data_IF_409506880580
#
_entry.id   IF_409506880580
#
_cell.length_a   1.000
_cell.length_b   1.000
_cell.length_c   1.000
_cell.angle_alpha   90.00
_cell.angle_beta   90.00
_cell.angle_gamma   90.00
#
_symmetry.space_group_name_H-M   'P 1'
#
loop_
_entity.id
_entity.type
_entity.pdbx_description
1 polymer ?
#
# COMPACT_ATOMS: atom_id res chain seq x y z
N UNK A 1 7.40 9.41 -55.81
CA UNK A 1 7.25 8.96 -54.35
C UNK A 1 5.80 8.92 -53.99
N UNK A 2 5.10 8.03 -53.70
CA UNK A 2 3.82 7.71 -52.94
C UNK A 2 3.98 7.93 -51.45
N UNK A 3 3.82 9.63 -50.88
CA UNK A 3 3.78 9.50 -49.59
C UNK A 3 2.32 8.65 -49.15
N UNK A 4 2.73 7.64 -48.29
CA UNK A 4 1.96 6.88 -47.10
C UNK A 4 1.43 7.92 -46.19
N UNK A 5 0.35 8.57 -46.25
CA UNK A 5 -0.29 8.78 -45.29
C UNK A 5 -1.04 7.32 -44.21
N UNK A 6 -0.35 7.03 -43.27
CA UNK A 6 -1.03 6.50 -42.07
C UNK A 6 -1.54 7.12 -41.59
N UNK A 7 -2.96 7.10 -41.54
CA UNK A 7 -4.02 7.42 -40.79
C UNK A 7 -3.34 6.69 -39.28
N UNK A 8 -3.31 7.72 -37.96
CA UNK A 8 -3.47 6.96 -37.08
C UNK A 8 -4.80 6.44 -36.51
N UNK A 9 -5.01 5.24 -36.46
CA UNK A 9 -6.23 4.85 -35.46
C UNK A 9 -6.87 5.51 -34.61
N UNK A 10 -7.04 6.16 -34.10
CA UNK A 10 -8.07 6.38 -33.32
C UNK A 10 -8.65 6.10 -32.61
N UNK A 11 -8.74 4.71 -31.82
CA UNK A 11 -9.29 3.60 -31.49
C UNK A 11 -9.74 4.03 -30.27
N UNK A 12 -11.44 4.17 -30.13
CA UNK A 12 -12.32 4.78 -28.58
C UNK A 12 -11.31 3.83 -27.69
N UNK A 13 -10.98 5.08 -26.71
CA UNK A 13 -9.79 5.04 -25.23
C UNK A 13 -11.15 3.50 -24.62
N UNK A 14 -10.18 2.63 -24.24
CA UNK A 14 -10.04 1.29 -23.98
C UNK A 14 -10.64 1.80 -22.34
N UNK A 15 -11.82 0.67 -21.91
CA UNK A 15 -12.09 1.03 -20.91
C UNK A 15 -11.27 0.10 -19.49
N UNK A 16 -11.10 0.42 -18.42
CA UNK A 16 -10.41 -0.62 -17.37
C UNK A 16 -12.00 -1.25 -16.87
N UNK A 17 -11.29 -2.91 -16.49
CA UNK A 17 -12.02 -3.89 -16.18
C UNK A 17 -12.55 -3.46 -14.67
N UNK A 18 -11.51 -2.98 -13.79
CA UNK A 18 -11.49 -2.79 -12.74
C UNK A 18 -10.37 -1.21 -12.15
N UNK A 19 -11.45 -0.51 -10.99
CA UNK A 19 -10.25 0.78 -10.77
C UNK A 19 -10.77 0.58 -9.34
N UNK A 20 -9.54 0.56 -8.66
CA UNK A 20 -9.17 0.80 -7.22
C UNK A 20 -8.42 1.67 -6.64
N UNK A 21 -8.40 2.52 -5.45
CA UNK A 21 -6.95 3.34 -5.01
C UNK A 21 -6.69 2.17 -4.01
N UNK A 22 -5.14 2.66 -3.69
CA UNK A 22 -4.34 2.45 -3.00
C UNK A 22 -3.82 3.13 -1.92
N UNK A 23 -3.98 3.47 -0.83
CA UNK A 23 -3.33 4.06 0.12
C UNK A 23 -2.80 3.55 1.19
N UNK A 24 -1.13 4.04 1.58
CA UNK A 24 -0.08 3.68 2.37
C UNK A 24 -0.55 3.99 3.91
N UNK A 25 -0.20 3.38 4.89
CA UNK A 25 0.61 3.75 6.20
C UNK A 25 -0.44 4.94 6.68
N UNK A 26 -1.22 4.83 6.90
CA UNK A 26 -2.15 6.22 7.39
C UNK A 26 -2.09 6.30 8.74
N UNK A 27 -1.81 6.05 9.71
CA UNK A 27 -1.27 6.08 11.40
C UNK A 27 -2.23 6.84 11.77
N UNK A 28 -3.59 6.87 11.71
CA UNK A 28 -4.67 7.36 12.80
C UNK A 28 -4.26 7.16 14.21
N UNK A 29 -4.52 8.49 14.89
CA UNK A 29 -4.16 8.09 16.61
C UNK A 29 -5.02 8.95 17.24
N UNK A 30 -5.74 8.66 18.11
CA UNK A 30 -6.79 9.69 18.85
C UNK A 30 -6.07 10.09 20.13
N UNK A 31 -4.62 10.96 19.68
CA UNK A 31 -4.41 11.73 20.88
C UNK A 31 -3.86 13.49 20.32
N UNK A 32 -4.09 14.18 21.44
CA UNK A 32 -4.66 15.81 21.25
C UNK A 32 -3.37 15.81 20.59
N UNK A 33 -2.12 15.40 20.93
CA UNK A 33 -1.02 16.56 20.22
C UNK A 33 -0.59 15.77 18.61
N UNK A 34 -0.79 14.80 18.69
CA UNK A 34 -1.52 14.00 16.83
C UNK A 34 -2.61 14.42 15.99
N UNK A 35 -3.42 14.78 16.50
CA UNK A 35 -4.47 14.95 15.47
C UNK A 35 -4.46 16.70 14.90
N UNK A 36 -3.99 17.18 15.74
CA UNK A 36 -3.50 18.81 14.71
C UNK A 36 -2.77 18.45 13.72
N UNK A 37 -1.75 17.82 13.69
CA UNK A 37 -0.75 18.09 12.90
C UNK A 37 -1.81 16.66 11.57
N UNK A 38 -2.23 15.40 11.97
CA UNK A 38 -2.86 14.46 11.06
C UNK A 38 -3.95 14.48 10.29
N UNK A 39 -4.96 14.94 11.01
CA UNK A 39 -6.17 15.33 10.57
C UNK A 39 -5.91 16.66 9.06
N UNK A 40 -5.57 17.37 9.33
CA UNK A 40 -5.51 18.25 8.33
C UNK A 40 -4.89 17.85 6.57
N UNK A 41 -3.78 16.77 7.37
CA UNK A 41 -3.55 16.18 5.96
C UNK A 41 -4.36 15.26 5.11
N UNK A 42 -4.95 14.35 5.87
CA UNK A 42 -6.08 13.10 5.82
C UNK A 42 -7.07 13.74 5.11
N UNK A 43 -7.84 14.87 5.64
CA UNK A 43 -8.90 15.51 4.84
C UNK A 43 -8.34 16.45 3.98
N UNK A 44 -7.54 16.95 3.54
CA UNK A 44 -6.59 17.35 2.12
C UNK A 44 -6.74 16.14 1.25
N UNK A 45 -6.47 14.54 1.51
CA UNK A 45 -6.15 13.99 0.49
C UNK A 45 -7.75 13.49 0.01
N UNK A 46 -8.37 13.41 1.15
CA UNK A 46 -10.45 12.74 0.70
C UNK A 46 -10.77 13.82 0.14
N UNK A 47 -10.56 15.12 -0.08
CA UNK A 47 -11.03 16.14 -0.33
C UNK A 47 -10.84 15.97 -1.60
N UNK A 48 -9.98 15.79 -2.11
CA UNK A 48 -9.32 15.52 -3.51
C UNK A 48 -9.05 14.16 -4.06
N UNK A 49 -9.97 13.51 -3.31
CA UNK A 49 -10.04 12.38 -3.94
C UNK A 49 -11.72 12.00 -4.23
N UNK A 50 -12.29 12.59 -3.64
CA UNK A 50 -13.52 13.17 -4.12
C UNK A 50 -13.97 13.96 -5.24
N UNK A 51 -12.89 14.85 -5.47
CA UNK A 51 -12.86 16.07 -6.53
C UNK A 51 -12.94 14.51 -7.81
N UNK A 52 -11.55 13.65 -7.51
CA UNK A 52 -11.39 12.48 -8.68
C UNK A 52 -12.24 11.85 -8.78
N UNK A 53 -13.14 11.09 -7.52
CA UNK A 53 -14.13 10.30 -8.14
C UNK A 53 -15.34 10.91 -8.58
N UNK A 54 -15.66 12.05 -8.62
CA UNK A 54 -16.65 12.98 -9.20
C UNK A 54 -16.12 13.01 -10.94
N UNK A 55 -14.77 13.24 -11.49
CA UNK A 55 -14.23 13.53 -12.41
C UNK A 55 -13.83 12.28 -13.39
N UNK A 56 -13.47 10.98 -12.99
CA UNK A 56 -12.67 10.33 -13.22
C UNK A 56 -13.74 9.11 -13.34
N UNK A 57 -14.69 9.11 -11.91
CA UNK A 57 -15.51 7.81 -11.81
C UNK A 57 -15.66 7.14 -10.51
N UNK A 58 -16.44 6.45 -10.30
CA UNK A 58 -16.44 5.64 -8.52
C UNK A 58 -15.34 4.38 -8.73
N UNK A 59 -14.15 4.77 -7.67
CA UNK A 59 -13.37 3.13 -7.60
C UNK A 59 -14.28 1.82 -6.74
N UNK A 60 -14.03 1.07 -7.38
CA UNK A 60 -14.83 -0.52 -7.47
C UNK A 60 -14.68 -0.59 -5.28
N UNK A 61 -13.07 -0.31 -5.24
CA UNK A 61 -12.87 -0.17 -3.69
C UNK A 61 -11.68 0.84 -3.06
N UNK A 62 -11.48 0.56 -2.25
CA UNK A 62 -10.46 1.13 -1.56
C UNK A 62 -9.63 0.22 -0.86
N UNK A 63 -8.34 0.03 -0.78
CA UNK A 63 -7.16 -0.71 0.30
C UNK A 63 -6.49 -0.17 0.61
N UNK A 64 -5.96 -0.63 1.88
CA UNK A 64 -4.44 -0.27 2.82
C UNK A 64 -3.64 -1.52 3.41
N UNK A 65 -2.71 -1.47 2.58
CA UNK A 65 -1.85 -3.18 3.35
C UNK A 65 -1.30 -3.41 4.11
N UNK A 66 -1.74 -1.87 5.73
CA UNK A 66 -1.27 -2.07 6.57
C UNK A 66 -1.17 -0.70 7.47
N UNK A 67 -0.82 -0.93 8.75
CA UNK A 67 -0.50 0.69 9.52
C UNK A 67 -1.79 1.60 8.99
N UNK A 68 -2.92 1.47 9.45
CA UNK A 68 -4.08 2.46 9.66
C UNK A 68 -4.15 3.12 10.48
N UNK A 69 -3.80 2.37 11.59
CA UNK A 69 -3.76 2.80 13.24
C UNK A 69 -1.85 2.87 13.99
N UNK A 70 -1.71 4.21 14.10
CA UNK A 70 -0.52 4.31 14.48
C UNK A 70 -0.41 3.55 15.53
N UNK A 71 -0.95 3.01 16.56
CA UNK A 71 -0.99 2.10 17.65
C UNK A 71 -2.29 1.25 17.33
N UNK A 72 -2.48 -0.10 17.97
CA UNK A 72 -3.46 -0.88 17.83
C UNK A 72 -4.26 -0.49 18.61
N UNK A 73 -4.58 0.39 19.25
CA UNK A 73 -5.73 0.76 20.55
C UNK A 73 -6.85 0.76 19.77
N UNK A 74 -8.19 0.28 20.57
CA UNK A 74 -9.59 0.34 20.16
C UNK A 74 -9.60 1.79 19.79
N UNK A 75 -9.66 2.65 20.19
CA UNK A 75 -9.96 4.14 20.24
C UNK A 75 -9.25 4.81 18.58
N UNK A 76 -8.21 3.98 18.36
CA UNK A 76 -7.40 4.46 17.04
C UNK A 76 -8.27 3.90 15.83
N UNK A 77 -8.47 2.76 15.72
CA UNK A 77 -9.03 1.93 14.85
C UNK A 77 -10.44 2.28 14.57
N UNK A 78 -11.48 2.51 16.08
CA UNK A 78 -12.64 3.47 15.93
C UNK A 78 -12.74 5.27 15.10
N UNK A 79 -11.23 5.55 15.52
CA UNK A 79 -11.22 6.91 15.21
C UNK A 79 -10.84 6.78 13.44
N UNK A 80 -10.09 5.73 12.63
CA UNK A 80 -9.27 5.69 11.82
C UNK A 80 -11.22 5.15 10.65
N UNK A 81 -12.09 3.99 11.56
CA UNK A 81 -12.93 3.70 10.72
C UNK A 81 -14.13 4.76 10.61
N UNK A 82 -14.23 5.77 11.55
CA UNK A 82 -15.68 6.51 11.43
C UNK A 82 -14.81 7.57 10.72
N UNK A 83 -13.44 8.11 10.52
CA UNK A 83 -12.82 9.26 9.18
C UNK A 83 -12.95 8.57 8.18
N UNK A 84 -12.50 7.55 7.79
CA UNK A 84 -12.74 6.42 6.67
C UNK A 84 -14.14 6.54 5.86
N UNK A 85 -15.08 6.22 6.75
CA UNK A 85 -16.24 5.98 6.51
C UNK A 85 -16.86 7.35 5.98
N UNK A 86 -16.54 8.40 6.99
CA UNK A 86 -17.37 9.55 6.79
C UNK A 86 -16.63 10.47 5.28
N UNK A 87 -15.62 9.91 4.83
CA UNK A 87 -15.32 10.51 3.11
C UNK A 87 -15.15 9.26 2.34
N UNK A 88 -14.95 8.06 2.33
CA UNK A 88 -15.67 7.30 1.54
C UNK A 88 -16.67 6.69 1.18
N UNK A 89 -17.78 6.84 2.02
CA UNK A 89 -18.91 6.80 2.00
C UNK A 89 -19.32 5.43 1.87
N UNK A 90 -20.13 4.61 1.19
CA UNK A 90 -20.06 3.65 0.57
C UNK A 90 -18.99 2.74 -0.35
N UNK A 91 -17.90 3.71 -0.70
CA UNK A 91 -17.03 2.52 -1.67
C UNK A 91 -16.21 1.66 -0.41
N UNK A 92 -15.92 0.59 -0.37
CA UNK A 92 -15.58 -0.22 0.35
C UNK A 92 -14.10 -0.13 0.27
N UNK A 93 -13.87 -0.38 1.77
CA UNK A 93 -12.45 -0.42 2.54
C UNK A 93 -11.77 -1.87 2.74
N UNK A 94 -10.95 -1.97 2.35
CA UNK A 94 -10.49 -3.28 2.42
C UNK A 94 -8.99 -2.90 3.56
N UNK A 95 -8.83 -3.01 4.41
CA UNK A 95 -7.57 -3.05 5.62
C UNK A 95 -6.64 -4.03 5.58
N UNK A 96 -5.73 -3.82 5.31
CA UNK A 96 -4.61 -4.98 6.13
C UNK A 96 -3.69 -4.28 7.25
N UNK A 97 -3.15 -5.66 7.81
CA UNK A 97 -2.62 -5.28 9.06
C UNK A 97 -0.88 -4.94 8.99
N UNK A 98 -0.67 -4.13 9.49
CA UNK A 98 0.90 -3.50 9.81
C UNK A 98 1.53 -3.83 10.93
N UNK A 99 3.04 -3.47 10.99
CA UNK A 99 3.53 -3.85 12.67
C UNK A 99 2.88 -2.49 13.72
N UNK A 100 2.24 -1.10 13.12
CA UNK A 100 1.76 -0.49 14.14
C UNK A 100 0.81 -0.65 14.17
N UNK A 101 -0.32 -1.79 14.21
CA UNK A 101 -1.11 -2.57 14.75
C UNK A 101 -0.94 -3.47 15.80
N UNK A 102 0.01 -4.11 16.08
CA UNK A 102 0.41 -4.53 17.15
C UNK A 102 1.11 -3.91 18.56
N UNK A 103 1.50 -2.21 18.54
CA UNK A 103 1.65 -2.16 19.12
C UNK A 103 0.71 -1.09 19.77
N UNK A 104 0.49 -1.27 21.53
CA UNK A 104 0.17 -0.69 22.49
C UNK A 104 0.42 0.95 22.43
N UNK A 105 -1.05 2.05 23.06
CA UNK A 105 -0.55 3.39 23.13
C UNK A 105 0.72 3.23 24.34
N UNK A 106 1.05 2.51 25.13
CA UNK A 106 2.18 2.96 25.77
C UNK A 106 2.99 1.49 25.71
N UNK A 107 4.30 1.86 25.47
CA UNK A 107 5.58 0.96 25.38
C UNK A 107 5.89 0.04 26.10
N UNK A 108 5.21 0.31 27.41
CA UNK A 108 5.61 -0.87 28.60
C UNK A 108 4.50 -2.27 28.73
N UNK A 109 3.64 -2.15 27.35
CA UNK A 109 2.53 -3.03 27.36
C UNK A 109 3.30 -4.04 26.05
N UNK A 110 2.57 -5.55 26.44
CA UNK A 110 2.70 -6.52 25.34
C UNK A 110 2.30 -6.31 24.40
N UNK A 111 2.53 -6.46 23.39
CA UNK A 111 1.81 -5.99 21.84
C UNK A 111 0.73 -6.80 21.80
N UNK A 112 -0.35 -5.98 21.45
CA UNK A 112 -1.07 -6.87 21.26
C UNK A 112 -0.95 -7.82 19.99
N UNK A 113 -2.29 -9.18 20.32
CA UNK A 113 -2.27 -10.19 19.48
C UNK A 113 -3.81 -9.68 18.65
N UNK A 114 -3.17 -10.27 16.85
CA UNK A 114 -3.98 -9.77 16.11
C UNK A 114 -5.76 -9.81 16.06
N UNK A 115 -6.15 -10.37 17.27
CA UNK A 115 -7.31 -10.60 17.30
C UNK A 115 -8.20 -8.98 17.47
N UNK A 116 -7.18 -7.71 17.65
CA UNK A 116 -7.82 -6.56 18.36
C UNK A 116 -8.18 -6.14 16.71
N UNK A 117 -7.24 -6.67 15.93
CA UNK A 117 -7.59 -5.86 14.15
C UNK A 117 -8.63 -6.26 13.90
N UNK A 118 -9.27 -7.50 14.04
CA UNK A 118 -9.37 -8.63 13.61
C UNK A 118 -11.38 -8.40 14.00
N UNK A 119 -11.45 -7.64 15.57
CA UNK A 119 -12.75 -7.22 16.24
C UNK A 119 -12.81 -6.00 16.13
N UNK A 120 -11.82 -4.81 15.27
CA UNK A 120 -12.44 -3.79 14.68
C UNK A 120 -12.83 -4.06 13.32
N UNK A 121 -12.42 -4.21 12.25
CA UNK A 121 -12.27 -4.54 11.18
C UNK A 121 -13.68 -5.43 10.50
N UNK A 122 -13.81 -6.37 11.56
CA UNK A 122 -14.39 -7.79 10.71
C UNK A 122 -14.15 -8.57 9.89
N UNK A 123 -12.55 -8.48 9.47
CA UNK A 123 -11.52 -9.21 8.55
C UNK A 123 -11.01 -9.71 9.38
N UNK A 124 -10.20 -10.93 8.45
CA UNK A 124 -9.18 -12.30 9.06
C UNK A 124 -7.98 -11.52 8.73
N UNK A 125 -6.92 -11.44 9.54
CA UNK A 125 -5.33 -10.90 9.77
C UNK A 125 -4.61 -11.17 7.68
N UNK A 126 -5.53 -12.70 7.15
CA UNK A 126 -5.13 -13.09 6.17
C UNK A 126 -6.64 -13.09 5.22
N UNK A 127 -6.49 -12.51 4.17
CA UNK A 127 -8.33 -12.81 3.08
C UNK A 127 -7.94 -13.09 2.07
N UNK A 128 -8.69 -13.27 0.96
CA UNK A 128 -8.94 -13.06 -0.17
C UNK A 128 -10.32 -12.96 -0.90
N UNK A 129 -10.46 -12.19 -1.78
CA UNK A 129 -11.82 -11.77 -2.45
C UNK A 129 -11.89 -11.72 -3.92
N UNK A 130 -12.78 -11.50 -4.57
CA UNK A 130 -12.29 -11.56 -6.23
C UNK A 130 -13.37 -10.26 -6.75
N UNK A 131 -12.87 -9.61 -7.94
CA UNK A 131 -14.01 -8.85 -8.69
C UNK A 131 -13.51 -8.94 -9.85
N UNK A 132 -14.61 -9.52 -10.70
CA UNK A 132 -14.24 -9.68 -11.93
C UNK A 132 -12.68 -10.72 -12.04
N UNK A 133 -12.45 -10.56 -13.07
CA UNK A 133 -11.36 -11.76 -13.87
C UNK A 133 -10.01 -11.43 -12.74
N UNK A 134 -10.43 -10.93 -11.50
CA UNK A 134 -9.21 -10.51 -10.75
C UNK A 134 -9.57 -10.95 -9.09
N UNK A 135 -8.60 -11.71 -8.59
CA UNK A 135 -8.41 -11.94 -6.85
C UNK A 135 -7.64 -11.13 -6.51
N UNK A 136 -8.15 -10.74 -5.45
CA UNK A 136 -6.94 -10.46 -4.61
C UNK A 136 -6.46 -10.94 -3.22
N UNK A 137 -5.58 -10.66 -2.91
CA UNK A 137 -5.27 -11.52 -1.75
C UNK A 137 -4.69 -10.14 -0.40
N UNK A 138 -4.94 -10.21 0.86
CA UNK A 138 -4.39 -9.43 2.09
C UNK A 138 -3.36 -10.50 2.49
N UNK A 139 -2.18 -10.38 3.05
CA UNK A 139 -1.41 -11.01 3.76
C UNK A 139 -1.35 -10.48 4.94
N UNK A 140 -1.07 -11.10 6.03
CA UNK A 140 -0.74 -10.50 7.33
C UNK A 140 0.42 -9.78 7.61
N UNK A 141 0.62 -9.35 8.65
CA UNK A 141 1.76 -8.52 8.59
C UNK A 141 2.66 -9.80 9.78
N UNK A 142 3.78 -10.08 9.04
CA UNK A 142 4.85 -11.22 10.40
C UNK A 142 5.10 -10.17 11.40
N UNK A 143 4.90 -11.74 12.57
CA UNK A 143 4.89 -11.04 13.69
C UNK A 143 6.40 -11.15 14.06
N UNK A 144 7.06 -9.99 15.24
CA UNK A 144 8.12 -9.53 15.56
C UNK A 144 8.56 -10.11 16.58
N UNK A 145 9.13 -11.36 17.04
CA UNK A 145 9.75 -11.55 18.66
C UNK A 145 10.59 -10.62 18.58
N UNK A 146 11.39 -10.74 16.85
CA UNK A 146 12.77 -9.93 17.12
C UNK A 146 12.91 -9.13 15.85
N UNK A 147 14.06 -8.25 15.11
CA UNK A 147 14.07 -7.67 14.25
C UNK A 147 13.85 -8.57 13.01
N UNK A 148 13.57 -9.77 12.96
CA UNK A 148 13.36 -10.48 11.66
C UNK A 148 11.58 -10.42 11.36
N UNK A 149 11.43 -9.82 10.10
CA UNK A 149 9.58 -9.84 9.97
C UNK A 149 10.01 -10.88 8.81
N UNK A 150 9.19 -12.34 9.67
CA UNK A 150 9.31 -13.64 8.72
C UNK A 150 8.03 -13.95 8.70
N UNK A 151 7.18 -14.15 7.08
CA UNK A 151 5.89 -14.73 7.18
C UNK A 151 6.21 -16.20 7.22
N UNK A 152 4.86 -16.58 8.80
CA UNK A 152 4.70 -17.89 8.78
C UNK A 152 4.36 -18.42 7.56
N UNK A 153 4.76 -20.37 8.22
CA UNK A 153 4.60 -20.99 6.85
C UNK A 153 2.56 -21.15 6.94
N UNK A 154 2.53 -20.60 7.57
CA UNK A 154 1.04 -20.67 7.74
C UNK A 154 0.32 -19.02 6.49
N UNK A 155 1.03 -18.59 6.46
CA UNK A 155 0.73 -17.37 5.73
C UNK A 155 1.62 -17.54 3.86
N UNK A 156 2.42 -18.49 4.21
CA UNK A 156 3.04 -19.03 3.13
C UNK A 156 1.80 -19.91 2.34
N UNK A 157 1.20 -20.98 2.78
CA UNK A 157 0.76 -21.86 2.77
C UNK A 157 -0.86 -21.20 2.02
N UNK A 158 -1.24 -20.50 3.21
CA UNK A 158 -2.58 -19.36 2.14
C UNK A 158 -2.18 -19.02 1.09
N UNK A 159 -0.89 -17.84 0.78
CA UNK A 159 -0.73 -17.42 -0.17
C UNK A 159 -0.92 -18.55 -1.61
N UNK A 160 0.25 -19.73 -1.39
CA UNK A 160 0.51 -20.63 -2.35
C UNK A 160 -1.16 -21.53 -2.70
N UNK A 161 -1.86 -21.74 -1.78
CA UNK A 161 -3.34 -22.45 -1.49
C UNK A 161 -4.37 -21.13 -2.28
N UNK A 162 -4.26 -19.79 -2.29
CA UNK A 162 -5.25 -19.15 -2.67
C UNK A 162 -5.09 -19.04 -4.06
N UNK A 163 -3.66 -18.62 -4.73
CA UNK A 163 -2.76 -18.19 -5.57
C UNK A 163 -3.28 -19.70 -6.53
N UNK A 164 -3.49 -20.98 -6.09
CA UNK A 164 -3.71 -22.01 -6.78
C UNK A 164 -5.46 -21.88 -6.91
N UNK A 165 -5.80 -21.93 -5.89
CA UNK A 165 -7.47 -21.53 -6.46
C UNK A 165 -8.15 -20.73 -6.68
N UNK A 166 -7.55 -19.37 -7.39
CA UNK A 166 -7.45 -18.82 -8.36
C UNK A 166 -6.74 -18.42 -9.74
N UNK A 167 -6.23 -20.04 -9.83
CA UNK A 167 -5.42 -20.49 -10.97
C UNK A 167 -5.68 -19.25 -12.23
N UNK A 168 -6.98 -19.08 -12.57
CA UNK A 168 -7.78 -18.33 -13.78
C UNK A 168 -7.81 -17.13 -13.65
N UNK A 169 -7.52 -16.43 -12.54
CA UNK A 169 -7.65 -14.91 -12.63
C UNK A 169 -6.11 -14.21 -11.38
N UNK A 170 -6.02 -13.28 -12.77
CA UNK A 170 -5.10 -12.53 -12.26
C UNK A 170 -5.26 -12.28 -10.32
N UNK A 171 -4.04 -12.24 -9.09
CA UNK A 171 -4.03 -11.73 -8.78
C UNK A 171 -2.84 -10.49 -8.20
N UNK A 172 -3.86 -10.24 -7.64
CA UNK A 172 -3.24 -8.89 -6.73
C UNK A 172 -3.23 -9.02 -4.99
N UNK A 173 -2.18 -9.20 -4.77
CA UNK A 173 -1.12 -9.68 -3.72
C UNK A 173 -1.23 -8.07 -2.69
N UNK A 174 -1.45 -7.90 -1.86
CA UNK A 174 -1.21 -7.17 -0.51
C UNK A 174 -0.36 -7.23 0.39
N UNK A 175 0.40 -6.86 0.82
CA UNK A 175 1.44 -7.30 2.29
C UNK A 175 1.84 -5.69 2.74
N UNK A 176 1.60 -5.82 4.15
CA UNK A 176 2.33 -4.57 4.48
C UNK A 176 4.12 -4.30 4.00
N UNK A 177 5.21 -5.19 4.73
CA UNK A 177 6.26 -5.46 4.26
C UNK A 177 6.72 -5.39 3.08
N UNK A 178 7.47 -4.91 2.31
CA UNK A 178 8.18 -4.97 1.37
C UNK A 178 8.86 -6.19 0.96
N UNK A 179 9.23 -7.33 0.12
CA UNK A 179 10.48 -8.49 -0.01
C UNK A 179 11.55 -7.28 -0.33
N UNK A 180 12.82 -7.84 0.26
CA UNK A 180 14.17 -7.96 -0.23
C UNK A 180 14.19 -6.92 -1.22
N UNK A 181 14.92 -5.65 -1.32
CA UNK A 181 15.59 -5.27 -2.54
C UNK A 181 14.51 -5.19 -3.69
N UNK A 182 13.01 -4.60 -3.09
CA UNK A 182 11.98 -4.21 -4.01
C UNK A 182 11.69 -2.54 -4.02
N UNK A 183 12.39 -1.98 -3.01
CA UNK A 183 12.34 -0.66 -2.49
C UNK A 183 13.22 -0.02 -2.14
N UNK A 184 14.10 1.30 -2.33
CA UNK A 184 15.62 1.37 -1.85
C UNK A 184 15.26 2.77 -1.55
N UNK A 185 16.47 3.35 -0.73
CA UNK A 185 16.73 4.94 -0.39
C UNK A 185 17.00 5.46 -1.46
N UNK A 186 16.26 6.80 -1.46
CA UNK A 186 16.52 7.71 -2.34
C UNK A 186 18.37 8.69 -2.25
N UNK A 187 18.73 8.70 -1.52
CA UNK A 187 19.91 9.06 -0.95
C UNK A 187 20.76 7.96 0.14
N UNK A 188 21.16 6.88 -0.36
CA UNK A 188 21.64 5.91 0.91
C UNK A 188 23.08 6.56 1.79
N UNK A 189 23.31 7.62 0.98
CA UNK A 189 24.95 8.40 1.63
C UNK A 189 24.10 8.96 2.91
N UNK A 190 22.83 9.81 2.48
CA UNK A 190 22.07 10.56 3.90
C UNK A 190 21.14 9.86 4.19
N UNK A 191 20.87 8.64 4.33
CA UNK A 191 19.92 7.80 5.05
C UNK A 191 18.77 8.76 4.71
N UNK A 192 18.15 9.17 3.37
CA UNK A 192 16.57 9.73 3.66
C UNK A 192 14.91 8.81 3.36
N UNK A 193 15.39 7.64 3.43
CA UNK A 193 14.50 6.98 3.44
C UNK A 193 14.85 5.58 4.39
N UNK A 194 13.63 5.15 4.92
CA UNK A 194 14.08 3.27 5.63
C UNK A 194 13.61 2.92 4.03
N UNK A 195 14.21 1.39 3.83
CA UNK A 195 14.16 1.16 2.67
C UNK A 195 14.56 -0.73 2.58
N UNK A 196 13.93 -1.58 1.87
CA UNK A 196 14.02 -2.85 1.78
C UNK A 196 15.36 -3.53 1.66
N UNK A 197 16.31 -2.85 2.10
CA UNK A 197 17.71 -3.66 2.51
C UNK A 197 17.88 -3.60 3.58
N UNK A 198 17.02 -3.09 4.67
CA UNK A 198 17.54 -2.52 5.83
C UNK A 198 16.75 -3.74 6.78
N UNK A 199 17.51 -4.24 8.07
CA UNK A 199 16.88 -5.22 8.49
C UNK A 199 15.80 -4.95 9.26
N UNK A 200 14.24 -5.01 9.53
CA UNK A 200 12.83 -4.51 9.76
C UNK A 200 11.90 -4.27 8.89
N UNK A 201 12.85 -3.84 7.91
CA UNK A 201 12.09 -2.84 6.41
C UNK A 201 11.75 -3.49 5.12
N UNK A 202 11.98 -5.27 5.26
CA UNK A 202 11.28 -6.17 4.62
C UNK A 202 11.11 -7.53 5.30
N UNK A 203 10.59 -8.30 4.39
CA UNK A 203 10.13 -10.05 4.59
C UNK A 203 11.52 -11.00 4.70
N UNK A 204 12.21 -11.12 5.92
CA UNK A 204 13.58 -11.53 5.93
C UNK A 204 13.43 -13.62 4.72
N UNK A 205 12.34 -13.59 5.02
CA UNK A 205 12.62 -14.69 4.19
C UNK A 205 11.58 -14.34 2.77
N UNK A 206 12.43 -13.44 2.14
CA UNK A 206 11.72 -13.29 0.63
C UNK A 206 12.09 -13.87 -0.55
N UNK A 207 13.03 -14.74 -0.09
CA UNK A 207 13.28 -15.79 -1.59
C UNK A 207 11.94 -17.02 -1.24
N UNK A 208 11.63 -17.19 -0.04
CA UNK A 208 9.98 -18.43 -0.14
C UNK A 208 9.20 -17.34 -0.54
N UNK A 209 8.74 -16.32 -0.41
CA UNK A 209 7.79 -15.81 -1.23
C UNK A 209 7.82 -15.68 -2.53
N UNK A 210 8.93 -15.32 -3.40
CA UNK A 210 9.37 -15.49 -4.33
C UNK A 210 9.28 -16.30 -4.90
N UNK A 211 9.58 -17.93 -4.51
CA UNK A 211 9.56 -19.00 -5.09
C UNK A 211 7.97 -19.78 -4.79
N UNK A 212 7.17 -19.42 -4.00
CA UNK A 212 5.56 -19.24 -4.27
C UNK A 212 5.08 -18.86 -5.49
N UNK A 213 5.25 -17.04 -5.93
CA UNK A 213 5.38 -16.15 -6.40
C UNK A 213 5.45 -16.92 -8.32
N UNK A 214 6.36 -17.56 -8.37
CA UNK A 214 7.08 -18.46 -9.51
C UNK A 214 6.40 -19.50 -9.78
N UNK A 215 5.63 -20.31 -8.78
CA UNK A 215 5.01 -21.34 -9.27
C UNK A 215 3.77 -20.87 -9.92
N UNK A 216 3.22 -19.68 -9.59
CA UNK A 216 1.87 -18.92 -9.87
C UNK A 216 1.63 -18.05 -10.88
N UNK A 217 1.80 -18.59 -12.32
CA UNK A 217 1.63 -18.01 -13.78
C UNK A 217 0.66 -16.85 -13.22
N UNK A 218 -0.52 -16.80 -12.29
CA UNK A 218 -1.54 -15.67 -12.30
C UNK A 218 -0.84 -14.62 -11.13
N UNK A 219 0.13 -14.80 -10.51
CA UNK A 219 0.90 -13.63 -9.45
C UNK A 219 0.92 -12.64 -10.69
N UNK A 220 0.59 -11.51 -10.24
CA UNK A 220 0.79 -10.00 -11.36
C UNK A 220 1.57 -9.18 -10.56
N UNK A 221 0.81 -8.80 -9.40
CA UNK A 221 1.46 -7.54 -8.70
C UNK A 221 1.70 -8.23 -6.88
N UNK A 222 2.67 -7.17 -6.34
CA UNK A 222 2.95 -7.39 -4.78
C UNK A 222 2.36 -5.88 -4.39
N UNK A 223 1.96 -5.32 -4.13
CA UNK A 223 1.52 -3.82 -3.41
C UNK A 223 2.08 -3.90 -1.78
N UNK A 224 3.10 -2.75 -1.17
CA UNK A 224 3.39 -3.00 -0.04
C UNK A 224 3.00 -1.91 0.18
N UNK A 225 3.86 -1.23 1.51
CA UNK A 225 3.81 -0.18 2.16
C UNK A 225 5.09 0.13 3.37
N UNK A 226 4.77 0.21 4.73
CA UNK A 226 5.73 -0.02 5.88
C UNK A 226 7.35 1.06 5.35
N UNK A 227 7.57 1.23 4.34
CA UNK A 227 9.10 1.85 4.51
C UNK A 227 8.91 3.33 4.29
N UNK A 228 7.41 3.76 4.65
CA UNK A 228 7.33 5.35 4.40
C UNK A 228 8.69 5.81 3.21
N UNK A 229 8.77 5.60 2.09
CA UNK A 229 9.57 5.75 1.33
C UNK A 229 9.20 7.29 0.35
N UNK A 230 9.85 8.24 0.30
CA UNK A 230 9.60 9.37 -0.46
C UNK A 230 9.64 9.11 -2.19
N UNK A 231 8.85 10.16 -2.67
CA UNK A 231 9.06 10.13 -4.17
C UNK A 231 10.11 10.36 -4.95
N UNK A 232 10.69 9.42 -5.92
CA UNK A 232 11.52 9.40 -6.21
C UNK A 232 12.72 8.51 -5.63
N UNK A 233 12.44 7.62 -4.73
CA UNK A 233 12.51 5.96 -4.02
C UNK A 233 12.51 5.08 -5.19
N UNK A 234 14.01 5.04 -5.70
CA UNK A 234 14.63 3.69 -6.36
C UNK A 234 13.69 2.38 -6.18
N UNK A 235 12.78 1.86 -7.21
CA UNK A 235 12.21 0.29 -7.29
C UNK A 235 11.01 0.86 -7.12
N UNK A 236 10.60 1.99 -6.63
CA UNK A 236 8.69 2.00 -6.05
C UNK A 236 7.81 1.58 -6.66
N UNK A 237 8.32 1.27 -8.04
CA UNK A 237 8.07 0.09 -8.67
C UNK A 237 8.58 -0.63 -9.62
N UNK A 238 8.71 -1.73 -9.44
CA UNK A 238 9.89 -2.74 -10.07
C UNK A 238 9.26 -3.93 -10.73
N UNK A 239 9.59 -4.57 -11.20
CA UNK A 239 9.29 -5.71 -12.13
C UNK A 239 10.55 -6.93 -12.26
N UNK A 240 10.51 -8.08 -11.73
CA UNK A 240 11.28 -9.05 -11.35
C UNK A 240 10.37 -9.96 -12.32
N UNK A 241 11.29 -10.57 -13.01
CA UNK A 241 10.85 -11.94 -13.33
C UNK A 241 10.99 -13.14 -12.53
N UNK A 242 10.29 -14.21 -12.52
CA UNK A 242 10.10 -14.91 -11.42
C UNK A 242 9.40 -16.05 -12.30
N UNK A 243 10.38 -17.11 -12.71
CA UNK A 243 10.53 -18.19 -13.28
C UNK A 243 9.78 -18.06 -14.86
N UNK A 244 8.54 -17.76 -15.09
CA UNK A 244 8.22 -17.89 -16.70
C UNK A 244 7.01 -16.85 -16.67
N UNK A 245 6.76 -15.64 -15.30
CA UNK A 245 5.77 -14.55 -15.65
C UNK A 245 6.71 -13.55 -14.71
N UNK A 246 6.30 -12.56 -15.57
CA UNK A 246 6.64 -11.21 -14.54
C UNK A 246 5.64 -10.98 -13.05
N UNK A 247 6.42 -10.70 -12.46
CA UNK A 247 5.64 -10.16 -10.90
C UNK A 247 6.43 -8.36 -10.84
N UNK A 248 4.94 -7.72 -10.65
CA UNK A 248 5.96 -6.38 -10.47
C UNK A 248 5.42 -5.65 -8.39
N UNK A 249 6.25 -5.48 -8.21
CA UNK A 249 6.57 -5.06 -6.79
C UNK A 249 6.19 -3.33 -6.62
N UNK A 250 5.39 -3.41 -5.65
CA UNK A 250 5.22 -1.36 -5.82
C UNK A 250 5.04 -1.61 -4.60
N UNK A 251 5.49 -0.08 -4.22
CA UNK A 251 5.73 -0.03 -2.15
C UNK A 251 4.79 1.39 -2.52
N UNK A 252 3.72 1.69 -1.82
CA UNK A 252 2.78 2.82 -1.14
C UNK A 252 3.74 3.39 -0.50
N UNK A 253 3.54 5.34 -0.79
CA UNK A 253 3.92 6.19 -0.27
C UNK A 253 2.76 6.42 1.06
N UNK A 254 3.24 6.86 2.05
CA UNK A 254 2.33 7.06 2.90
C UNK A 254 2.08 8.53 3.12
N UNK A 255 0.79 8.54 2.63
CA UNK A 255 0.21 10.05 2.78
C UNK A 255 0.10 10.85 4.29
N UNK A 256 0.72 10.31 5.23
CA UNK A 256 1.21 10.81 6.56
C UNK A 256 2.53 11.70 6.30
N UNK A 257 3.17 10.91 6.19
CA UNK A 257 4.80 11.29 6.09
C UNK A 257 5.29 10.66 5.25
N UNK A 258 6.65 10.71 4.12
CA UNK A 258 7.57 9.83 4.04
C UNK A 258 8.94 10.26 4.27
N UNK A 259 9.97 9.52 4.37
CA UNK A 259 11.53 8.99 4.37
C UNK A 259 11.17 9.44 6.24
N UNK A 260 12.67 10.12 6.61
CA UNK A 260 13.04 10.06 7.91
C UNK A 260 12.56 11.06 9.05
N UNK A 261 11.35 11.76 8.05
CA UNK A 261 10.75 13.05 8.32
C UNK A 261 9.48 12.81 8.83
N UNK A 262 8.93 13.28 10.12
CA UNK A 262 7.28 13.50 10.13
C UNK A 262 6.74 13.85 11.74
N UNK A 263 6.13 13.26 12.36
CA UNK A 263 5.46 13.90 13.60
C UNK A 263 6.91 13.77 14.52
N UNK A 264 7.28 14.53 14.90
CA UNK A 264 8.40 14.25 16.06
C UNK A 264 8.43 15.15 17.06
N UNK A 265 8.80 15.17 18.32
CA UNK A 265 8.86 16.13 19.71
C UNK A 265 9.65 16.95 19.30
N UNK A 266 9.30 18.62 19.13
CA UNK A 266 9.72 19.73 19.56
C UNK A 266 10.76 19.59 20.34
N UNK A 267 11.65 20.63 20.31
CA UNK A 267 13.06 20.55 20.96
C UNK A 267 13.06 20.78 22.66
N UNK A 268 12.12 20.99 23.09
CA UNK A 268 11.68 21.24 24.22
C UNK A 268 10.28 20.27 25.12
N UNK A 269 10.77 19.15 23.95
CA UNK A 269 9.78 17.78 24.26
C UNK A 269 8.90 18.11 24.90
N UNK A 270 8.20 19.10 24.64
CA UNK A 270 6.69 19.21 25.33
C UNK A 270 5.22 19.03 24.23
N UNK A 271 5.51 19.17 23.03
CA UNK A 271 4.56 18.81 22.34
C UNK A 271 5.23 18.55 21.15
N UNK A 272 4.25 17.47 19.82
CA UNK A 272 4.73 17.38 18.39
C UNK A 272 4.58 18.30 17.45
N UNK A 273 5.54 18.37 16.79
CA UNK A 273 5.60 19.28 14.95
C UNK A 273 5.62 18.52 14.33
N UNK A 274 5.65 19.04 13.00
CA UNK A 274 5.43 17.86 11.63
C UNK A 274 6.77 18.95 11.31
N UNK A 275 8.20 17.84 11.34
CA UNK A 275 8.68 17.90 9.80
C UNK A 275 8.61 17.73 8.85
N UNK A 276 8.60 18.30 7.80
CA UNK A 276 8.26 17.69 6.38
C UNK A 276 9.28 17.08 5.67
N UNK A 277 9.13 15.79 4.77
CA UNK A 277 10.24 15.01 3.57
C UNK A 277 10.59 16.10 2.46
N UNK A 278 11.22 16.53 2.01
CA UNK A 278 11.21 17.15 0.47
C UNK A 278 11.78 15.89 -0.45
N UNK A 279 10.65 16.31 -1.39
CA UNK A 279 9.12 17.51 -1.41
C UNK A 279 8.35 16.78 -0.56
N UNK A 280 7.83 17.59 -0.04
CA UNK A 280 6.49 17.53 1.06
C UNK A 280 5.09 16.50 -0.44
N UNK A 281 5.40 15.66 -0.20
CA UNK A 281 4.11 14.83 -1.06
C UNK A 281 3.42 14.31 -0.05
N UNK A 282 1.49 14.70 -0.53
CA UNK A 282 0.64 14.23 0.12
C UNK A 282 0.16 13.01 -0.99
N UNK A 283 0.35 11.60 -1.13
CA UNK A 283 0.41 11.00 -2.39
C UNK A 283 -0.76 9.70 -1.79
N UNK A 284 -1.45 9.15 -3.31
CA UNK A 284 -2.38 8.02 -3.46
C UNK A 284 -1.53 7.45 -4.31
N UNK A 285 -2.29 5.94 -4.82
CA UNK A 285 -2.59 5.54 -5.91
C UNK A 285 -3.42 5.27 -6.50
N UNK A 286 -4.08 5.28 -7.58
CA UNK A 286 -4.74 4.43 -8.64
C UNK A 286 -4.37 3.28 -9.44
N UNK A 287 -5.04 2.34 -9.41
CA UNK A 287 -4.72 1.13 -10.05
C UNK A 287 -5.95 1.50 -10.93
N UNK A 288 -5.86 0.61 -12.49
CA UNK A 288 -6.77 0.58 -13.73
C UNK A 288 -6.65 -0.57 -14.21
N UNK A 289 -7.23 -1.58 -13.97
CA UNK A 289 -6.62 -2.81 -14.31
C UNK A 289 -7.30 -2.95 -15.78
N UNK A 290 -6.77 -3.59 -16.52
CA UNK A 290 -7.30 -3.84 -17.78
C UNK A 290 -7.03 -5.64 -18.39
N UNK A 291 -7.22 -5.84 -19.55
CA UNK A 291 -7.52 -7.13 -19.33
C UNK A 291 -5.59 -8.30 -19.48
N UNK A 292 -4.77 -6.98 -20.39
CA UNK A 292 -4.05 -7.53 -20.40
C UNK A 292 -2.48 -6.59 -19.50
N UNK A 293 -3.30 -5.56 -18.80
CA UNK A 293 -2.51 -4.90 -18.23
C UNK A 293 -3.02 -4.34 -17.41
N UNK A 294 -2.07 -3.25 -16.01
CA UNK A 294 -2.33 -2.46 -15.05
C UNK A 294 -1.79 -0.90 -15.52
N UNK A 295 -2.68 -0.11 -15.41
CA UNK A 295 -2.21 1.14 -15.21
C UNK A 295 -1.98 1.55 -14.04
N UNK A 296 -1.20 2.07 -13.49
CA UNK A 296 -0.88 2.65 -12.08
C UNK A 296 0.10 3.92 -11.76
N UNK A 297 -1.04 5.01 -11.13
CA UNK A 297 -1.19 6.22 -11.16
C UNK A 297 -0.67 6.89 -9.84
N UNK A 298 0.86 7.64 -9.18
CA UNK A 298 0.76 8.44 -8.23
C UNK A 298 0.28 9.75 -8.16
N UNK A 299 -0.59 10.10 -7.36
CA UNK A 299 -1.05 11.28 -7.52
C UNK A 299 -0.78 12.30 -6.06
N UNK A 300 -0.48 13.75 -6.44
CA UNK A 300 0.29 14.23 -5.30
C UNK A 300 -1.26 15.03 -5.11
N UNK A 301 -1.72 15.26 -3.97
CA UNK A 301 -3.09 15.93 -3.44
C UNK A 301 -2.98 17.47 -3.10
N UNK A 302 -1.59 17.82 -2.55
CA UNK A 302 -0.69 19.07 -2.65
C UNK A 302 -0.87 19.73 -3.67
N UNK A 303 -0.51 19.46 -5.26
CA UNK A 303 -0.55 19.79 -6.27
C UNK A 303 -1.56 19.85 -7.24
N UNK A 304 -2.39 18.39 -6.67
CA UNK A 304 -3.59 18.17 -7.71
C UNK A 304 -2.92 17.48 -8.68
N UNK A 305 -1.85 16.72 -8.99
CA UNK A 305 -1.26 16.89 -10.17
C UNK A 305 -0.72 14.99 -10.06
N UNK A 306 -1.12 14.71 -11.41
CA UNK A 306 -0.16 13.19 -11.04
C UNK A 306 1.42 13.09 -11.46
N UNK A 307 1.96 12.16 -10.39
CA UNK A 307 3.18 12.69 -10.10
C UNK A 307 4.21 11.48 -11.32
N UNK A 308 3.26 9.89 -11.77
CA UNK A 308 3.86 9.68 -12.03
C UNK A 308 2.76 7.69 -12.63
N UNK A 309 3.24 7.88 -13.93
CA UNK A 309 2.34 6.84 -14.06
C UNK A 309 3.15 5.59 -15.03
N UNK A 310 2.58 4.35 -14.19
CA UNK A 310 3.03 2.86 -15.01
C UNK A 310 2.41 1.70 -15.93
N UNK A 311 2.80 1.42 -16.75
CA UNK A 311 1.91 0.44 -17.28
C UNK A 311 2.69 -1.14 -16.81
N UNK A 312 1.92 -1.79 -16.58
CA UNK A 312 2.37 -3.29 -15.60
C UNK A 312 1.73 -4.39 -16.23
N UNK A 313 2.56 -5.42 -16.70
CA UNK A 313 2.06 -6.49 -17.58
C UNK A 313 0.83 -6.95 -17.07
N UNK A 314 -0.09 -7.72 -17.51
CA UNK A 314 -0.94 -8.43 -16.52
C UNK A 314 -0.90 -10.02 -17.49
N UNK A 315 0.22 -10.46 -17.26
CA UNK A 315 0.18 -11.95 -17.61
C UNK A 315 -0.84 -13.34 -17.37
N UNK A 316 -1.14 -13.84 -17.83
CA UNK A 316 -1.36 -15.42 -17.28
C UNK A 316 -0.61 -16.54 -17.69
#
# INVERSE_FOLDING_TARGET
MKELHLEADQGKPEKPLLHFWGLGDLHYRATDSWQPLHRPRMQQMYEDLHEIWQAEGEPAFCVSPGDIADRGAPINFELAKRDIAAHLKHIPFYPGLGNHEYFLETWESEPRKPEAFTEAWGFPIRYAWTAGDFAFLMLDQPVTESTDVIFSQEALDFLDTTLSEHAERKAIIFAHCPLHNTVLDRDPEKNLDDDSLDPYFFVSNSDEVRAVLARHQNAALYISGHTHSGWGSPQLVCTEQLGEHPVTHLNLMSPWYTGMTGPTPNPDWDHLIYVADTPDLLVTFGFYLYETRAIVRARSHNTKCRLGQWEIPLCR
#
